data_IF_012589982936
#
_entry.id   IF_012589982936
#
_cell.length_a   1.000
_cell.length_b   1.000
_cell.length_c   1.000
_cell.angle_alpha   90.00
_cell.angle_beta   90.00
_cell.angle_gamma   90.00
#
_symmetry.space_group_name_H-M   'P 1'
#
loop_
_entity.id
_entity.type
_entity.pdbx_description
1 polymer ?
#
# COMPACT_ATOMS: atom_id res chain seq x y z
N UNK A 1 9.32 3.68 16.26
CA UNK A 1 8.31 3.12 15.54
C UNK A 1 6.54 3.21 16.10
N UNK A 2 5.86 3.87 15.41
CA UNK A 2 4.10 3.31 15.67
C UNK A 2 3.71 2.12 15.02
N UNK A 3 2.70 1.77 15.50
CA UNK A 3 1.81 0.55 14.63
C UNK A 3 0.29 1.46 14.26
N UNK A 4 0.15 0.96 12.82
CA UNK A 4 -1.14 1.46 12.36
C UNK A 4 -1.18 0.43 11.26
N UNK A 5 -2.61 0.64 10.82
CA UNK A 5 -2.97 0.04 9.52
C UNK A 5 -4.14 0.65 8.61
N UNK A 6 -3.98 0.18 7.55
CA UNK A 6 -4.75 0.98 5.87
C UNK A 6 -5.84 0.55 6.36
N UNK A 7 -6.72 1.32 6.31
CA UNK A 7 -8.35 1.44 6.95
C UNK A 7 -8.97 1.16 5.30
N UNK A 8 -8.81 0.90 4.20
CA UNK A 8 -8.87 0.11 2.77
C UNK A 8 -9.82 -1.32 3.49
N UNK A 9 -9.19 -2.04 4.16
CA UNK A 9 -9.90 -3.26 4.74
C UNK A 9 -11.09 -3.52 5.41
N UNK A 10 -11.49 -2.47 5.83
CA UNK A 10 -13.30 -1.76 6.38
C UNK A 10 -13.61 -0.68 5.35
N UNK A 11 -14.23 -0.78 4.00
CA UNK A 11 -14.81 -0.04 3.03
C UNK A 11 -16.03 0.76 3.28
N UNK A 12 -16.85 0.13 4.19
CA UNK A 12 -17.87 0.19 4.27
C UNK A 12 -18.22 0.92 5.26
N UNK A 13 -17.38 1.53 6.25
CA UNK A 13 -17.04 1.67 7.95
C UNK A 13 -16.52 2.89 7.84
N UNK A 14 -17.57 3.94 8.60
CA UNK A 14 -17.32 5.30 8.76
C UNK A 14 -15.56 5.34 9.32
N UNK A 15 -14.82 6.62 8.81
CA UNK A 15 -13.59 6.44 9.68
C UNK A 15 -13.78 7.26 11.03
N UNK A 16 -14.71 7.88 11.44
CA UNK A 16 -14.78 7.64 12.96
C UNK A 16 -15.20 6.54 13.96
N UNK A 17 -16.04 5.73 13.47
CA UNK A 17 -15.79 4.58 14.13
C UNK A 17 -14.51 3.25 13.62
N UNK A 18 -13.78 3.26 13.02
CA UNK A 18 -12.26 2.56 12.16
C UNK A 18 -11.67 3.69 13.83
N UNK A 19 -11.81 5.06 13.87
CA UNK A 19 -10.79 5.64 14.56
C UNK A 19 -10.97 5.21 16.00
N UNK A 20 -12.48 4.98 16.80
CA UNK A 20 -12.96 5.01 17.84
C UNK A 20 -11.99 3.32 18.35
N UNK A 21 -12.33 2.47 17.21
CA UNK A 21 -11.92 0.89 17.27
C UNK A 21 -11.03 1.07 17.13
N UNK A 22 -9.50 1.33 16.31
CA UNK A 22 -8.41 1.73 16.55
C UNK A 22 -7.79 1.60 17.80
N UNK A 23 -8.29 3.43 18.27
CA UNK A 23 -7.91 3.90 19.54
C UNK A 23 -8.30 2.84 20.60
N UNK A 24 -9.40 2.39 20.65
CA UNK A 24 -10.08 1.00 22.01
C UNK A 24 -8.98 0.10 22.17
N UNK A 25 -8.40 -0.55 20.86
CA UNK A 25 -7.60 -1.43 20.41
C UNK A 25 -6.28 -1.02 20.58
N UNK A 26 -5.49 0.22 20.94
CA UNK A 26 -4.20 0.62 21.35
C UNK A 26 -3.58 0.62 19.98
N UNK A 27 -3.99 1.15 18.79
CA UNK A 27 -3.41 1.62 17.38
C UNK A 27 -2.64 2.86 18.22
N UNK A 28 -1.88 2.93 17.46
CA UNK A 28 -1.01 4.78 17.40
C UNK A 28 -1.27 5.46 16.06
N UNK A 29 -1.83 4.90 15.24
CA UNK A 29 -1.55 5.46 13.48
C UNK A 29 -2.40 4.67 12.27
N UNK A 30 -3.27 5.38 11.34
CA UNK A 30 -4.18 5.24 10.52
C UNK A 30 -3.28 5.49 9.38
N UNK A 31 -3.25 4.74 8.31
CA UNK A 31 -3.41 5.06 6.56
C UNK A 31 -4.82 5.29 6.17
N UNK A 32 -5.10 6.19 5.89
CA UNK A 32 -6.38 6.72 5.73
C UNK A 32 -6.67 6.54 4.00
N UNK A 33 -7.67 5.28 3.72
CA UNK A 33 -8.36 5.26 2.17
C UNK A 33 -8.92 6.44 1.65
N UNK A 34 -8.55 6.87 0.46
CA UNK A 34 -8.56 8.06 -0.51
C UNK A 34 -8.83 7.83 -2.00
N UNK A 35 -9.35 6.98 -2.25
CA UNK A 35 -9.99 6.29 -3.23
C UNK A 35 -11.48 7.62 -3.56
N UNK A 36 -11.49 7.77 -4.95
CA UNK A 36 -12.84 8.70 -5.38
C UNK A 36 -14.06 7.73 -4.61
N UNK A 37 -14.64 8.36 -3.74
CA UNK A 37 -16.29 8.23 -3.44
C UNK A 37 -17.29 8.05 -4.94
N UNK A 38 -17.22 8.53 -5.70
CA UNK A 38 -18.31 8.41 -6.60
C UNK A 38 -17.33 7.47 -8.34
N UNK A 39 -18.12 6.61 -8.54
CA UNK A 39 -17.93 5.81 -9.77
C UNK A 39 -18.24 4.22 -9.36
N UNK A 40 -17.93 3.31 -10.61
CA UNK A 40 -18.20 2.03 -10.61
C UNK A 40 -16.88 1.32 -10.84
N UNK A 41 -16.15 1.36 -9.21
CA UNK A 41 -14.96 0.87 -9.92
C UNK A 41 -15.00 -0.26 -8.27
N UNK A 42 -14.11 -1.52 -8.86
CA UNK A 42 -14.00 -2.55 -8.07
C UNK A 42 -13.16 -2.21 -6.67
N UNK A 43 -12.87 -0.94 -5.98
CA UNK A 43 -12.33 -0.77 -5.27
C UNK A 43 -12.67 0.52 -4.58
N UNK A 44 -13.82 1.22 -3.30
CA UNK A 44 -14.68 2.01 -3.36
C UNK A 44 -14.06 2.68 -2.06
N UNK A 45 -12.67 2.31 -1.04
CA UNK A 45 -12.88 2.94 0.48
C UNK A 45 -12.46 4.03 0.25
N UNK A 46 -13.31 5.22 1.00
CA UNK A 46 -12.95 6.54 0.61
C UNK A 46 -13.39 7.09 2.15
N UNK A 47 -11.90 7.15 3.34
CA UNK A 47 -12.32 7.62 4.11
C UNK A 47 -12.03 8.99 4.44
N UNK A 48 -11.08 9.51 3.52
CA UNK A 48 -10.87 10.50 2.98
C UNK A 48 -12.01 11.43 1.43
N UNK A 49 -12.87 12.24 1.66
CA UNK A 49 -13.74 12.82 0.70
C UNK A 49 -12.18 14.32 -0.31
N UNK A 50 -11.15 13.19 -1.19
CA UNK A 50 -10.08 14.16 -1.40
C UNK A 50 -10.36 15.35 -2.99
N UNK A 51 -11.45 14.36 -3.33
CA UNK A 51 -12.06 15.23 -4.55
C UNK A 51 -13.51 15.99 -3.98
N UNK A 52 -13.32 16.38 -2.70
CA UNK A 52 -14.67 17.52 -2.33
C UNK A 52 -13.86 18.26 -0.99
N UNK A 53 -12.17 18.24 -0.66
CA UNK A 53 -11.77 18.45 0.17
C UNK A 53 -11.85 19.82 0.90
N UNK A 54 -12.46 20.09 2.05
CA UNK A 54 -12.56 21.79 2.29
C UNK A 54 -12.43 22.02 3.46
N UNK A 55 -12.62 22.58 4.20
CA UNK A 55 -11.91 22.53 6.04
C UNK A 55 -12.75 22.08 6.66
N UNK A 56 -14.02 21.83 6.47
CA UNK A 56 -14.79 21.21 7.24
C UNK A 56 -14.87 19.69 6.91
N UNK A 57 -14.13 18.85 6.05
CA UNK A 57 -13.34 17.42 5.96
C UNK A 57 -12.23 17.54 6.61
N UNK A 58 -11.38 18.49 6.49
CA UNK A 58 -10.05 18.70 7.34
C UNK A 58 -10.26 18.46 8.82
N UNK A 59 -11.35 19.37 9.45
CA UNK A 59 -11.73 19.33 10.94
C UNK A 59 -12.03 18.03 11.54
N UNK A 60 -12.73 17.16 10.35
CA UNK A 60 -13.50 15.50 10.59
C UNK A 60 -12.60 15.13 10.86
N UNK A 61 -11.76 14.83 9.57
CA UNK A 61 -10.45 13.99 9.67
C UNK A 61 -9.48 14.37 10.82
N UNK A 62 -9.18 15.55 11.14
CA UNK A 62 -8.30 15.76 12.56
C UNK A 62 -9.03 15.31 14.02
N UNK A 63 -10.62 15.56 14.04
CA UNK A 63 -11.32 15.14 14.98
C UNK A 63 -11.30 13.71 15.40
N UNK A 64 -11.57 13.11 13.82
CA UNK A 64 -11.77 11.49 14.38
C UNK A 64 -10.16 11.14 14.69
N UNK A 65 -9.25 11.27 14.49
CA UNK A 65 -7.83 10.86 14.93
C UNK A 65 -7.73 11.75 16.38
N UNK A 66 -7.60 12.55 16.23
CA UNK A 66 -7.61 13.37 17.40
C UNK A 66 -8.59 12.63 19.00
N UNK A 67 -9.49 12.87 18.76
CA UNK A 67 -10.52 12.22 19.68
C UNK A 67 -10.18 11.01 19.99
N UNK A 68 -9.19 10.17 19.35
CA UNK A 68 -8.80 8.59 19.67
C UNK A 68 -7.83 8.57 19.59
N UNK A 69 -6.69 9.45 19.96
CA UNK A 69 -4.81 9.14 20.20
C UNK A 69 -3.97 8.95 19.13
N UNK A 70 -4.70 9.04 18.07
CA UNK A 70 -4.28 8.38 17.12
C UNK A 70 -3.49 9.26 15.85
N UNK A 71 -2.59 9.49 15.12
CA UNK A 71 -1.60 9.97 14.22
C UNK A 71 -1.91 9.42 12.75
N UNK A 72 -2.20 10.43 11.56
CA UNK A 72 -2.41 10.26 10.17
C UNK A 72 -0.85 9.30 9.90
N UNK A 73 -1.39 8.50 9.42
CA UNK A 73 0.24 7.86 8.27
C UNK A 73 0.99 8.45 7.22
N UNK A 74 -0.16 8.54 6.13
CA UNK A 74 -0.23 8.40 4.88
C UNK A 74 -1.73 8.53 4.11
N UNK A 75 -2.06 9.67 3.39
CA UNK A 75 -2.95 9.07 2.10
C UNK A 75 -2.57 7.87 1.59
N UNK A 76 -3.87 7.11 1.62
CA UNK A 76 -3.51 5.68 0.32
C UNK A 76 -4.89 5.90 -0.79
N UNK A 77 -3.96 6.21 -2.11
CA UNK A 77 -4.29 6.22 -3.64
C UNK A 77 -3.66 5.19 -4.31
N UNK A 78 -3.75 4.54 -4.50
CA UNK A 78 -3.20 3.29 -5.26
C UNK A 78 -3.60 2.77 -6.59
N UNK A 79 -3.41 3.71 -7.05
CA UNK A 79 -4.15 3.39 -8.88
C UNK A 79 -3.18 3.40 -9.99
N UNK A 80 -3.17 3.04 -11.31
CA UNK A 80 -2.94 2.95 -11.86
C UNK A 80 -2.11 4.18 -13.26
N UNK A 81 -1.39 4.94 -12.22
CA UNK A 81 -1.34 6.25 -13.18
C UNK A 81 -0.43 5.98 -14.65
N UNK A 82 -0.25 4.43 -15.16
CA UNK A 82 0.09 4.42 -16.87
C UNK A 82 -1.21 3.53 -17.67
N UNK A 83 -2.24 4.20 -16.92
CA UNK A 83 -3.67 3.07 -17.35
C UNK A 83 -3.49 3.63 -18.94
N UNK A 84 -3.43 2.36 -19.95
CA UNK A 84 -3.64 2.65 -21.49
C UNK A 84 -4.90 3.40 -21.94
N UNK A 85 -5.55 3.78 -21.35
CA UNK A 85 -6.65 4.81 -21.41
C UNK A 85 -6.52 6.08 -21.04
N UNK A 86 -6.42 7.00 -21.82
CA UNK A 86 -6.00 8.33 -21.57
C UNK A 86 -7.29 9.24 -20.51
N UNK A 87 -8.16 8.91 -20.91
CA UNK A 87 -9.33 9.47 -19.80
C UNK A 87 -9.29 8.55 -18.65
N UNK A 88 -9.05 7.80 -18.20
CA UNK A 88 -8.96 7.10 -17.05
C UNK A 88 -7.82 7.47 -16.32
N UNK A 89 -6.95 7.34 -17.32
CA UNK A 89 -4.98 8.33 -16.65
C UNK A 89 -5.46 9.61 -16.05
N UNK A 90 -5.87 10.32 -17.01
CA UNK A 90 -6.30 11.78 -16.66
C UNK A 90 -6.62 12.06 -15.41
N UNK A 91 -8.21 11.09 -14.89
CA UNK A 91 -9.00 11.18 -14.04
C UNK A 91 -8.07 10.76 -12.80
N UNK A 92 -6.83 9.54 -13.01
CA UNK A 92 -6.48 8.73 -12.07
C UNK A 92 -5.48 10.01 -10.90
N UNK A 93 -4.58 11.08 -12.42
CA UNK A 93 -4.03 12.04 -12.11
C UNK A 93 -4.41 13.25 -11.21
N UNK A 94 -5.76 13.49 -11.75
CA UNK A 94 -6.64 14.76 -11.20
C UNK A 94 -6.38 14.16 -9.82
N UNK A 95 -7.17 13.14 -9.27
CA UNK A 95 -7.88 13.16 -8.08
C UNK A 95 -6.21 12.28 -7.20
N UNK A 96 -5.08 12.02 -7.64
CA UNK A 96 -4.05 12.06 -7.19
C UNK A 96 -3.48 13.01 -6.68
N UNK A 97 -4.01 14.47 -7.53
CA UNK A 97 -3.46 16.29 -7.10
C UNK A 97 -4.22 16.28 -5.81
N UNK A 98 -5.79 15.87 -5.64
CA UNK A 98 -6.68 16.10 -5.18
C UNK A 98 -6.25 15.40 -3.77
N UNK A 99 -5.72 14.22 -3.85
CA UNK A 99 -4.97 13.81 -2.53
C UNK A 99 -3.78 14.19 -1.83
N UNK A 100 -2.80 14.94 -2.85
CA UNK A 100 -1.44 15.67 -2.48
C UNK A 100 -2.21 16.93 -1.82
N UNK A 101 -3.44 17.68 -2.46
CA UNK A 101 -3.36 19.21 -1.47
C UNK A 101 -4.43 18.08 -0.18
N UNK A 102 -5.18 17.51 -0.40
CA UNK A 102 -6.25 17.30 0.90
C UNK A 102 -4.78 16.74 1.89
N UNK A 103 -3.79 16.16 1.63
CA UNK A 103 -2.30 15.71 2.21
C UNK A 103 -1.69 16.89 2.91
N UNK A 104 -1.36 17.81 2.19
CA UNK A 104 -0.94 19.09 2.46
C UNK A 104 -1.32 19.79 3.78
N UNK A 105 -3.22 19.72 3.14
CA UNK A 105 -3.83 20.51 4.17
C UNK A 105 -4.08 19.55 5.48
N UNK A 106 -3.20 18.47 5.89
CA UNK A 106 -3.84 17.35 6.85
C UNK A 106 -2.20 17.01 7.48
N UNK A 107 -1.15 18.38 7.30
CA UNK A 107 -0.01 17.90 7.85
C UNK A 107 1.44 17.63 6.70
N UNK A 108 1.16 17.76 6.05
CA UNK A 108 1.96 17.04 4.78
C UNK A 108 2.74 15.79 5.03
N UNK A 109 1.20 14.80 5.16
CA UNK A 109 1.94 13.40 5.21
C UNK A 109 2.21 12.79 3.78
N UNK A 110 2.83 11.65 3.51
CA UNK A 110 2.97 11.10 2.40
C UNK A 110 1.89 10.61 1.85
N UNK A 111 1.62 10.74 0.88
CA UNK A 111 0.65 10.05 -0.61
C UNK A 111 1.18 8.97 -1.14
N UNK A 112 0.82 7.42 -0.54
CA UNK A 112 0.99 6.57 -1.57
C UNK A 112 0.28 6.33 -2.95
N UNK A 113 1.23 5.73 -3.82
CA UNK A 113 0.07 5.60 -5.18
C UNK A 113 1.05 4.31 -5.76
N UNK A 114 0.44 3.75 -6.95
CA UNK A 114 1.16 3.31 -8.12
C UNK A 114 1.83 3.92 -8.89
N UNK A 115 2.94 3.23 -9.77
CA UNK A 115 3.60 3.80 -10.96
C UNK A 115 2.69 2.98 -12.15
N UNK A 116 2.16 1.82 -11.86
CA UNK A 116 1.51 1.22 -12.47
C UNK A 116 1.82 0.93 -14.04
N UNK A 117 0.96 0.14 -15.08
CA UNK A 117 1.76 0.21 -16.23
C UNK A 117 0.53 -0.25 -17.41
N UNK A 118 0.73 0.26 -18.37
CA UNK A 118 -0.14 -0.54 -19.44
C UNK A 118 0.71 -1.16 -20.18
N UNK A 119 -0.07 -2.58 -19.94
CA UNK A 119 0.21 -3.99 -20.16
C UNK A 119 0.39 -4.03 -22.11
N UNK A 120 -0.22 -3.89 -22.47
CA UNK A 120 0.34 -3.32 -24.26
C UNK A 120 1.48 -3.05 -24.46
N UNK A 121 2.07 -2.62 -23.81
CA UNK A 121 3.47 -2.29 -23.76
C UNK A 121 4.77 -3.28 -23.33
N UNK A 122 5.95 -2.38 -23.32
CA UNK A 122 7.26 -3.46 -23.30
C UNK A 122 7.36 -2.69 -21.95
N UNK A 123 8.41 -2.86 -20.89
CA UNK A 123 8.95 -2.68 -19.41
C UNK A 123 9.24 -1.22 -20.40
N UNK A 124 9.90 -0.94 -21.24
CA UNK A 124 11.18 -0.17 -21.52
C UNK A 124 10.36 1.01 -22.15
N UNK A 125 9.30 1.13 -22.56
CA UNK A 125 8.34 1.85 -22.87
C UNK A 125 7.47 2.26 -22.19
N UNK A 126 6.73 1.91 -21.05
CA UNK A 126 6.49 1.68 -19.30
C UNK A 126 7.55 2.79 -19.22
N UNK A 127 8.72 2.59 -18.89
CA UNK A 127 9.31 3.93 -18.01
C UNK A 127 10.16 4.78 -18.59
N UNK A 128 9.82 5.15 -19.74
CA UNK A 128 9.55 6.11 -20.76
C UNK A 128 8.65 6.83 -20.50
N UNK A 129 7.47 6.46 -20.29
CA UNK A 129 5.96 7.05 -19.91
C UNK A 129 6.23 7.59 -18.76
N UNK A 130 6.63 6.59 -17.59
CA UNK A 130 6.65 6.93 -16.26
C UNK A 130 7.57 8.50 -16.34
N UNK A 131 8.56 8.44 -16.95
CA UNK A 131 9.82 9.43 -17.00
C UNK A 131 9.19 10.81 -17.40
N UNK A 132 7.99 10.88 -18.18
CA UNK A 132 7.36 11.91 -18.59
C UNK A 132 5.79 12.50 -17.47
N UNK A 133 5.74 10.89 -16.66
CA UNK A 133 4.02 11.47 -16.13
C UNK A 133 5.08 12.00 -14.88
N UNK A 134 5.82 11.24 -14.00
CA UNK A 134 5.98 11.40 -12.19
C UNK A 134 6.95 12.73 -12.13
N UNK A 135 7.43 13.28 -13.25
CA UNK A 135 8.26 14.65 -12.53
C UNK A 135 7.20 15.93 -12.15
N UNK A 136 6.18 15.83 -13.30
CA UNK A 136 5.76 16.58 -12.54
C UNK A 136 4.40 16.71 -11.65
N UNK A 137 4.47 15.70 -11.26
CA UNK A 137 3.51 15.19 -10.08
C UNK A 137 4.40 14.98 -8.88
N UNK A 138 5.38 14.76 -9.23
CA UNK A 138 6.52 15.07 -7.81
C UNK A 138 6.75 16.48 -7.42
N UNK A 139 6.80 17.20 -8.80
CA UNK A 139 6.64 19.00 -8.24
C UNK A 139 6.01 19.31 -7.67
N UNK A 140 4.65 18.93 -8.10
CA UNK A 140 3.28 19.20 -7.43
C UNK A 140 3.33 19.08 -6.21
N UNK A 141 3.70 17.57 -5.60
CA UNK A 141 3.87 17.31 -4.12
C UNK A 141 4.61 17.83 -3.27
N UNK A 142 6.22 18.54 -3.75
CA UNK A 142 7.16 18.79 -3.30
C UNK A 142 6.58 20.34 -2.70
N UNK A 143 6.34 20.70 -3.75
CA UNK A 143 5.56 22.50 -3.69
C UNK A 143 4.60 22.28 -2.06
N UNK A 144 4.20 21.17 -2.06
CA UNK A 144 3.63 21.53 -0.94
C UNK A 144 4.07 20.66 0.28
N UNK A 145 5.11 20.20 0.15
CA UNK A 145 5.58 19.62 1.25
C UNK A 145 4.89 18.04 1.81
N UNK A 146 4.67 17.87 0.41
CA UNK A 146 4.60 15.85 0.32
C UNK A 146 5.20 15.24 -0.26
N UNK A 147 5.16 14.07 0.35
CA UNK A 147 5.79 13.24 -0.50
C UNK A 147 5.25 12.09 -1.40
N UNK A 148 5.43 11.83 -2.72
CA UNK A 148 4.98 10.79 -3.18
C UNK A 148 5.48 9.89 -2.81
N UNK A 149 4.68 8.74 -2.30
CA UNK A 149 5.72 7.30 -2.19
C UNK A 149 4.81 6.17 -2.64
N UNK A 150 5.49 5.57 -3.77
CA UNK A 150 5.02 3.78 -4.10
C UNK A 150 5.22 2.82 -3.52
N UNK A 151 4.00 2.63 -3.50
CA UNK A 151 4.37 0.76 -2.88
C UNK A 151 4.90 -0.28 -3.72
N UNK A 152 5.73 -1.28 -3.62
CA UNK A 152 6.52 -2.18 -4.18
C UNK A 152 5.18 -3.47 -4.59
N UNK A 153 3.99 -3.12 -4.63
CA UNK A 153 3.17 -4.07 -4.70
C UNK A 153 3.58 -4.63 -6.79
N UNK A 154 3.15 -5.86 -7.04
CA UNK A 154 3.66 -6.63 -8.36
C UNK A 154 2.12 -6.15 -8.99
N UNK A 155 0.63 -6.18 -8.16
CA UNK A 155 -0.23 -5.86 -9.21
C UNK A 155 -0.92 -6.35 -10.04
N UNK A 156 -0.44 -8.04 -10.04
CA UNK A 156 -0.55 -9.26 -11.23
C UNK A 156 -2.27 -9.10 -11.58
N UNK A 157 -3.13 -8.67 -11.33
CA UNK A 157 -4.57 -8.47 -11.45
C UNK A 157 -4.48 -7.54 -12.13
N UNK A 158 -3.97 -6.43 -12.99
CA UNK A 158 -4.09 -6.03 -13.48
C UNK A 158 -3.28 -6.13 -15.23
N UNK A 159 -2.82 -7.01 -15.09
CA UNK A 159 -2.31 -7.53 -16.71
C UNK A 159 -2.70 -9.08 -16.96
N UNK A 160 -3.54 -9.07 -18.07
CA UNK A 160 -4.13 -10.38 -18.96
C UNK A 160 -3.14 -11.63 -18.51
N UNK A 161 -2.21 -11.69 -18.58
CA UNK A 161 -1.06 -12.72 -17.98
C UNK A 161 -0.86 -12.83 -16.30
N UNK A 162 -1.23 -12.00 -15.86
CA UNK A 162 -1.16 -11.88 -13.96
C UNK A 162 0.40 -11.33 -13.73
N UNK A 163 1.31 -10.63 -14.85
CA UNK A 163 2.39 -9.98 -14.37
C UNK A 163 3.19 -9.07 -15.54
N UNK A 164 3.61 -8.22 -14.73
CA UNK A 164 3.87 -7.00 -13.92
C UNK A 164 2.55 -6.23 -14.01
N UNK A 165 1.99 -5.73 -12.80
CA UNK A 165 0.68 -4.77 -13.20
C UNK A 165 1.44 -3.22 -12.76
N UNK A 166 2.58 -3.43 -12.04
CA UNK A 166 3.20 -1.97 -11.11
C UNK A 166 4.52 -2.60 -11.31
N UNK A 167 4.81 -1.57 -11.62
CA UNK A 167 6.91 -1.47 -11.60
C UNK A 167 7.59 -0.81 -10.97
N UNK A 168 7.17 -0.82 -9.51
CA UNK A 168 7.71 -0.64 -8.14
C UNK A 168 8.28 -2.12 -7.97
N UNK A 169 8.32 -3.72 -8.96
CA UNK A 169 8.40 -4.53 -8.10
C UNK A 169 10.34 -5.06 -7.66
N UNK A 170 10.83 -4.52 -8.04
CA UNK A 170 12.24 -4.87 -7.85
C UNK A 170 13.37 -4.00 -7.36
N UNK A 171 14.12 -3.87 -6.71
CA UNK A 171 15.24 -3.16 -6.15
C UNK A 171 15.66 -2.59 -7.06
N UNK A 172 16.03 -2.54 -8.67
CA UNK A 172 16.77 -2.06 -9.47
C UNK A 172 15.65 -1.35 -10.60
N UNK A 173 14.35 -1.62 -10.15
CA UNK A 173 12.98 -0.21 -10.77
C UNK A 173 13.14 0.84 -9.21
N UNK A 174 13.46 0.21 -8.12
CA UNK A 174 13.34 1.59 -7.14
C UNK A 174 14.38 2.42 -7.49
N UNK A 175 15.64 1.75 -7.51
CA UNK A 175 16.82 2.85 -7.65
C UNK A 175 16.37 3.80 -9.04
N UNK A 176 15.77 3.43 -10.08
CA UNK A 176 15.15 3.90 -11.16
C UNK A 176 14.29 5.11 -10.64
N UNK A 177 13.18 4.57 -9.92
CA UNK A 177 11.97 6.02 -8.98
C UNK A 177 12.86 6.49 -8.42
N UNK A 178 14.05 6.45 -7.94
CA UNK A 178 14.14 6.77 -6.85
C UNK A 178 14.67 8.68 -7.19
N UNK A 179 15.59 8.17 -8.50
CA UNK A 179 16.13 9.28 -9.97
C UNK A 179 14.66 10.39 -10.55
N UNK A 180 13.58 9.43 -9.85
CA UNK A 180 12.31 10.72 -10.45
C UNK A 180 11.94 10.77 -9.21
N UNK A 181 12.55 11.32 -7.74
CA UNK A 181 12.25 12.00 -7.04
C UNK A 181 10.97 11.01 -5.89
N UNK A 182 10.65 9.66 -6.44
CA UNK A 182 9.99 9.22 -5.63
C UNK A 182 9.99 8.18 -4.58
N UNK A 183 9.35 7.93 -3.35
CA UNK A 183 9.58 7.44 -2.56
C UNK A 183 9.32 6.06 -1.90
N UNK A 184 9.56 5.32 -1.30
CA UNK A 184 9.26 3.74 -1.12
C UNK A 184 8.30 3.49 -0.01
N UNK A 185 7.16 3.25 -0.34
CA UNK A 185 6.29 2.58 0.72
C UNK A 185 6.61 0.93 0.93
N UNK A 186 7.23 0.46 1.52
CA UNK A 186 7.92 -0.75 1.98
C UNK A 186 7.06 -1.57 1.85
N UNK A 187 7.04 -3.18 1.44
CA UNK A 187 6.29 -4.29 1.98
C UNK A 187 7.08 -5.62 0.99
N UNK A 188 7.54 -6.04 2.37
CA UNK A 188 8.20 -7.59 2.63
C UNK A 188 7.32 -8.55 1.51
N UNK A 189 6.31 -8.33 1.64
CA UNK A 189 4.98 -9.64 1.43
C UNK A 189 5.56 -10.38 -0.39
N UNK A 190 4.94 -8.78 -1.16
CA UNK A 190 5.34 -9.08 -2.32
C UNK A 190 6.89 -9.86 -2.60
N UNK A 191 7.80 -9.29 -2.23
CA UNK A 191 9.35 -9.96 -2.58
C UNK A 191 9.18 -11.23 -2.45
N UNK A 192 8.75 -11.49 -1.11
CA UNK A 192 8.63 -12.98 -0.66
C UNK A 192 8.28 -13.97 -1.91
N UNK A 193 7.26 -13.81 -2.26
CA UNK A 193 6.80 -14.74 -3.28
C UNK A 193 7.38 -14.49 -5.00
N UNK A 194 8.15 -13.48 -5.00
CA UNK A 194 8.96 -12.69 -5.88
C UNK A 194 10.21 -14.14 -5.97
N UNK A 195 10.36 -14.17 -5.06
CA UNK A 195 11.81 -15.30 -4.74
C UNK A 195 12.88 -13.95 -4.52
N UNK A 196 12.59 -12.70 -4.22
CA UNK A 196 13.47 -11.68 -3.51
C UNK A 196 13.67 -11.47 -2.25
N UNK A 197 14.86 -12.03 -1.62
CA UNK A 197 15.09 -11.73 -0.14
C UNK A 197 14.58 -10.01 0.54
N UNK A 198 13.60 -10.27 1.17
CA UNK A 198 13.23 -9.00 1.64
C UNK A 198 13.91 -7.84 2.62
N UNK A 199 14.32 -8.57 3.45
CA UNK A 199 15.47 -8.04 4.26
C UNK A 199 17.24 -7.42 3.65
N UNK A 200 17.14 -8.41 2.74
CA UNK A 200 18.52 -7.90 1.64
C UNK A 200 18.16 -6.93 0.23
N UNK A 201 16.96 -7.05 0.42
CA UNK A 201 15.96 -5.73 -0.56
C UNK A 201 16.27 -4.44 0.37
N UNK A 202 15.47 -4.43 1.62
CA UNK A 202 15.20 -3.58 2.28
C UNK A 202 16.81 -2.37 2.76
N UNK A 203 17.43 -3.10 3.51
CA UNK A 203 18.63 -2.59 4.25
C UNK A 203 19.30 -1.24 3.12
N UNK A 204 19.58 -1.36 2.20
CA UNK A 204 20.42 -0.44 0.94
C UNK A 204 19.60 0.45 0.82
N UNK A 205 18.22 0.76 1.06
CA UNK A 205 17.24 1.48 0.52
C UNK A 205 16.45 2.28 1.98
N UNK A 206 16.99 1.87 3.52
CA UNK A 206 15.71 2.24 4.25
C UNK A 206 15.51 3.73 4.46
N UNK A 207 16.75 4.57 3.88
CA UNK A 207 16.71 6.13 3.92
C UNK A 207 15.61 6.42 3.38
N UNK A 208 15.30 5.83 2.04
CA UNK A 208 14.09 6.24 1.09
C UNK A 208 12.60 5.44 1.48
N UNK A 209 12.57 4.67 2.23
CA UNK A 209 11.22 4.06 3.32
C UNK A 209 10.90 5.41 3.69
N UNK A 210 9.58 6.20 3.70
CA UNK A 210 8.61 6.92 4.12
C UNK A 210 8.02 6.58 4.88
N UNK A 211 6.98 5.52 4.68
CA UNK A 211 5.80 4.37 4.97
C UNK A 211 6.11 3.02 4.81
N UNK A 212 5.96 2.50 6.10
CA UNK A 212 6.42 0.70 5.81
C UNK A 212 4.97 -0.16 6.01
N UNK A 213 4.49 -1.19 5.16
CA UNK A 213 3.36 -2.17 4.89
C UNK A 213 4.19 -3.04 6.16
N UNK A 214 3.03 -3.55 6.68
CA UNK A 214 3.15 -5.15 7.28
C UNK A 214 1.74 -6.06 6.87
N UNK A 215 2.36 -6.99 5.57
CA UNK A 215 1.73 -7.41 5.44
C UNK A 215 2.65 -8.86 5.02
N UNK A 216 1.66 -10.14 4.97
CA UNK A 216 2.18 -11.47 5.00
C UNK A 216 2.29 -11.75 3.84
N UNK A 217 2.81 -13.24 3.53
CA UNK A 217 2.60 -14.13 2.48
C UNK A 217 2.69 -15.64 2.84
N UNK A 218 2.85 -16.43 2.40
CA UNK A 218 2.47 -17.68 2.39
C UNK A 218 2.60 -18.61 0.87
N UNK A 219 4.10 -19.31 0.84
CA UNK A 219 4.42 -19.78 -0.61
C UNK A 219 4.31 -21.32 -0.10
N UNK A 220 3.81 -21.75 -1.21
CA UNK A 220 3.71 -23.48 -1.23
C UNK A 220 4.53 -23.69 -2.53
N UNK A 221 5.65 -24.58 -2.01
CA UNK A 221 6.86 -24.61 -2.59
C UNK A 221 6.37 -26.01 -3.83
N UNK A 222 5.52 -26.69 -3.64
CA UNK A 222 5.11 -28.08 -4.09
C UNK A 222 4.32 -27.35 -4.80
N UNK A 223 3.39 -26.57 -5.78
CA UNK A 223 2.43 -25.89 -5.92
C UNK A 223 3.31 -24.87 -6.88
N UNK A 224 4.38 -24.53 -6.15
CA UNK A 224 5.13 -23.67 -7.33
C UNK A 224 5.95 -24.45 -8.06
N UNK A 225 6.61 -25.33 -7.65
CA UNK A 225 7.09 -26.65 -8.66
C UNK A 225 5.91 -27.13 -9.72
N UNK A 226 4.86 -27.50 -9.39
CA UNK A 226 4.13 -27.72 -10.05
C UNK A 226 3.60 -26.83 -11.24
N UNK A 227 2.91 -25.14 -10.81
CA UNK A 227 2.39 -24.21 -11.44
C UNK A 227 3.59 -23.33 -12.26
N UNK A 228 4.84 -23.38 -11.62
CA UNK A 228 6.21 -22.01 -11.99
C UNK A 228 5.35 -21.20 -10.98
N UNK A 229 6.67 -20.13 -11.80
CA UNK A 229 6.25 -18.42 -11.57
C UNK A 229 4.87 -17.94 -11.74
N UNK A 230 4.48 -18.13 -13.17
CA UNK A 230 3.09 -17.48 -13.41
C UNK A 230 1.99 -18.16 -13.32
N UNK A 231 1.76 -18.96 -12.07
CA UNK A 231 0.93 -19.88 -11.68
C UNK A 231 -0.40 -19.86 -11.60
N UNK A 232 -0.90 -18.70 -12.25
CA UNK A 232 -2.32 -19.08 -12.60
C UNK A 232 -2.39 -19.45 -13.78
N UNK A 233 -3.63 -20.70 -13.87
CA UNK A 233 -3.75 -21.87 -15.04
C UNK A 233 -4.74 -21.53 -15.37
N UNK A 234 -4.87 -21.31 -16.89
CA UNK A 234 -6.09 -21.34 -17.26
C UNK A 234 -7.22 -22.91 -17.45
N UNK A 235 -6.64 -23.73 -16.60
CA UNK A 235 -7.04 -25.19 -16.43
C UNK A 235 -7.71 -25.25 -15.39
N UNK A 236 -7.89 -24.53 -14.21
CA UNK A 236 -9.05 -24.66 -13.05
C UNK A 236 -9.52 -22.96 -13.01
N UNK A 237 -11.07 -23.37 -12.41
CA UNK A 237 -11.34 -22.26 -11.70
C UNK A 237 -10.71 -21.79 -10.85
N UNK A 238 -11.07 -20.18 -11.43
CA UNK A 238 -10.10 -18.88 -10.40
C UNK A 238 -10.91 -18.65 -9.18
N UNK A 239 -10.54 -18.57 -7.91
CA UNK A 239 -10.88 -17.56 -6.87
C UNK A 239 -10.12 -16.46 -7.03
N UNK A 240 -10.68 -15.44 -6.66
CA UNK A 240 -10.23 -13.86 -6.34
C UNK A 240 -8.56 -14.72 -5.62
N UNK A 241 -8.90 -14.92 -4.85
CA UNK A 241 -7.85 -15.24 -3.63
C UNK A 241 -7.10 -16.49 -3.88
N UNK A 242 -6.89 -17.40 -5.09
CA UNK A 242 -6.06 -18.79 -5.79
C UNK A 242 -4.96 -18.12 -6.52
N UNK A 243 -3.80 -17.55 -5.80
CA UNK A 243 -2.67 -17.47 -6.67
C UNK A 243 -2.04 -18.12 -7.22
N UNK A 244 -2.37 -19.54 -7.26
CA UNK A 244 -1.94 -20.91 -7.60
C UNK A 244 -0.51 -21.89 -6.18
N UNK A 245 -0.41 -20.69 -6.28
CA UNK A 245 1.10 -21.46 -5.74
C UNK A 245 1.67 -19.96 -4.28
N UNK A 246 0.92 -19.26 -3.82
CA UNK A 246 1.05 -18.60 -2.92
C UNK A 246 -0.30 -17.47 -2.79
N UNK A 247 0.27 -17.04 -1.26
CA UNK A 247 -1.54 -16.11 -0.88
C UNK A 247 -1.18 -14.86 0.08
N UNK A 248 -1.70 -14.03 0.45
CA UNK A 248 -1.13 -13.25 1.59
C UNK A 248 -1.76 -14.03 2.66
N UNK A 249 -1.44 -13.62 4.17
CA UNK A 249 -1.62 -13.18 5.37
C UNK A 249 -1.63 -12.02 6.27
N UNK A 250 -2.22 -12.28 7.55
CA UNK A 250 -2.15 -11.57 8.39
C UNK A 250 -0.81 -11.44 8.63
N UNK A 251 0.38 -10.63 9.12
CA UNK A 251 1.45 -10.20 9.90
C UNK A 251 1.59 -11.56 10.77
N UNK A 252 3.00 -12.65 10.85
CA UNK A 252 3.18 -13.64 11.68
C UNK A 252 1.80 -14.77 11.45
N UNK A 253 1.21 -14.88 10.32
CA UNK A 253 0.66 -15.93 10.09
C UNK A 253 1.14 -16.77 8.50
N UNK A 254 2.21 -15.73 7.82
CA UNK A 254 2.83 -16.53 6.82
C UNK A 254 4.58 -16.84 7.24
N UNK A 255 4.98 -15.90 6.33
CA UNK A 255 6.93 -16.45 6.07
C UNK A 255 7.88 -15.09 6.19
N UNK A 256 6.96 -13.93 6.15
CA UNK A 256 7.88 -13.09 6.38
C UNK A 256 8.50 -12.95 8.05
N UNK A 257 10.00 -12.58 8.51
CA UNK A 257 10.80 -12.76 9.56
C UNK A 257 10.16 -11.16 10.19
N UNK A 258 9.30 -10.95 10.59
CA UNK A 258 8.99 -9.68 11.31
C UNK A 258 9.56 -9.10 11.78
N UNK A 259 10.24 -10.13 13.10
CA UNK A 259 11.65 -9.49 13.80
C UNK A 259 12.55 -9.02 13.65
N UNK A 260 13.34 -9.15 12.36
CA UNK A 260 14.39 -9.20 11.64
C UNK A 260 13.90 -8.04 10.70
N UNK A 261 12.37 -7.66 10.51
CA UNK A 261 12.32 -6.95 9.20
C UNK A 261 12.29 -5.68 9.84
N UNK A 262 11.70 -5.81 11.17
CA UNK A 262 11.11 -4.50 12.45
C UNK A 262 12.80 -4.26 12.62
N UNK A 263 13.35 -4.79 12.95
CA UNK A 263 15.07 -4.54 13.39
C UNK A 263 15.94 -4.24 12.03
N UNK A 264 15.35 -4.15 11.10
CA UNK A 264 15.98 -3.51 9.91
C UNK A 264 15.71 -2.36 9.99
N UNK A 265 14.72 -2.22 10.16
CA UNK A 265 14.42 -0.28 9.75
C UNK A 265 14.88 0.20 10.67
N UNK A 266 14.39 -0.32 12.31
CA UNK A 266 15.68 0.21 13.77
C UNK A 266 16.68 0.77 13.13
N UNK A 267 17.68 -0.15 12.52
CA UNK A 267 19.03 -0.70 12.14
C UNK A 267 19.23 1.30 11.02
N UNK A 268 18.46 0.70 9.76
CA UNK A 268 18.70 1.93 8.92
C UNK A 268 17.46 3.19 9.77
N UNK A 269 17.41 3.56 10.95
CA UNK A 269 16.96 4.89 11.32
C UNK A 269 15.55 5.57 10.62
N UNK A 270 14.91 4.07 10.57
CA UNK A 270 13.19 4.49 10.32
C UNK A 270 12.50 4.62 11.60
N UNK A 271 11.44 5.43 11.60
CA UNK A 271 10.79 6.03 12.57
C UNK A 271 9.31 6.75 13.06
N UNK A 272 9.07 6.02 11.50
CA UNK A 272 7.66 6.21 11.03
C UNK A 272 6.77 5.44 11.10
N UNK A 273 5.72 4.54 10.45
CA UNK A 273 4.63 4.00 10.95
C UNK A 273 4.99 2.47 10.53
N UNK A 274 4.52 1.63 11.01
CA UNK A 274 4.42 0.29 10.41
C UNK A 274 2.61 -0.19 10.19
N UNK A 275 2.30 -0.06 9.30
CA UNK A 275 0.93 -0.13 8.83
C UNK A 275 0.67 -1.50 8.29
N UNK A 276 -0.64 -1.90 9.11
CA UNK A 276 -0.75 -3.06 8.36
C UNK A 276 -1.65 -3.31 7.47
N UNK A 277 -1.17 -3.87 6.56
CA UNK A 277 -2.36 -4.16 5.14
C UNK A 277 -2.80 -5.66 5.76
N UNK A 278 -4.00 -5.44 5.76
CA UNK A 278 -5.02 -6.61 5.67
C UNK A 278 -5.95 -7.20 4.59
N UNK A 279 -4.80 -8.01 3.98
CA UNK A 279 -5.05 -9.13 3.05
C UNK A 279 -4.81 -10.64 3.37
N UNK A 280 -6.36 -11.23 3.60
CA UNK A 280 -6.29 -12.95 4.54
C UNK A 280 -7.59 -13.42 3.74
N UNK A 281 -7.31 -14.61 3.13
CA UNK A 281 -8.63 -14.83 2.84
C UNK A 281 -9.03 -15.80 3.75
N UNK A 282 -8.68 -15.94 5.06
CA UNK A 282 -9.33 -17.10 6.00
C UNK A 282 -9.69 -15.46 6.97
N UNK A 283 -9.20 -14.36 6.92
CA UNK A 283 -9.44 -13.14 8.26
C UNK A 283 -10.40 -12.35 7.52
N UNK A 284 -10.62 -12.41 6.06
CA UNK A 284 -11.50 -11.38 5.38
C UNK A 284 -12.78 -11.95 5.28
N UNK A 285 -13.68 -10.95 4.37
CA UNK A 285 -14.51 -11.72 3.79
C UNK A 285 -16.44 -11.05 5.17
N UNK A 286 -15.56 -10.83 6.08
CA UNK A 286 -16.84 -9.92 7.18
C UNK A 286 -16.05 -9.00 7.96
N UNK A 287 -16.43 -8.06 8.61
CA UNK A 287 -16.14 -7.58 9.04
C UNK A 287 -15.33 -7.50 10.86
N UNK A 288 -16.13 -8.89 11.13
CA UNK A 288 -15.64 -9.33 12.24
C UNK A 288 -14.35 -10.49 12.22
N UNK A 289 -14.12 -10.75 10.98
CA UNK A 289 -12.86 -11.51 10.86
C UNK A 289 -11.64 -10.49 10.31
N UNK A 290 -12.23 -9.58 9.62
CA UNK A 290 -10.59 -8.29 9.73
C UNK A 290 -10.41 -7.33 10.97
N UNK A 291 -11.55 -7.45 11.93
CA UNK A 291 -11.61 -7.01 13.41
C UNK A 291 -10.43 -7.78 13.75
N UNK A 292 -10.71 -9.09 13.63
CA UNK A 292 -9.65 -10.20 14.20
C UNK A 292 -8.69 -10.25 14.09
N UNK A 293 -8.40 -10.24 12.54
CA UNK A 293 -7.03 -10.21 11.30
C UNK A 293 -6.39 -9.33 12.17
N UNK A 294 -6.68 -8.17 12.23
CA UNK A 294 -6.19 -7.03 12.81
C UNK A 294 -5.70 -7.39 14.53
N UNK A 295 -6.49 -7.79 15.29
CA UNK A 295 -6.02 -7.74 16.40
C UNK A 295 -4.79 -9.13 16.59
N UNK A 296 -5.02 -10.04 15.53
CA UNK A 296 -3.97 -11.23 15.49
C UNK A 296 -2.49 -10.26 14.81
N UNK A 297 -2.34 -9.09 14.18
CA UNK A 297 -1.47 -8.51 13.20
C UNK A 297 -0.85 -8.04 14.56
N UNK A 298 -1.60 -7.36 15.68
CA UNK A 298 -1.17 -6.34 16.65
C UNK A 298 -0.65 -7.26 17.57
N UNK A 299 -1.34 -8.02 17.74
CA UNK A 299 -0.83 -9.36 19.08
C UNK A 299 0.69 -9.54 18.27
N UNK A 300 0.98 -9.98 17.05
CA UNK A 300 2.52 -10.77 16.52
C UNK A 300 3.32 -9.38 16.77
N UNK A 301 3.02 -7.90 16.25
CA UNK A 301 4.10 -6.96 15.60
C UNK A 301 4.35 -6.04 17.20
N UNK A 302 3.51 -5.46 17.63
CA UNK A 302 3.41 -4.91 18.96
C UNK A 302 4.99 -5.27 19.59
N UNK A 303 4.72 -6.46 20.18
CA UNK A 303 5.76 -7.03 21.16
C UNK A 303 7.45 -6.50 20.71
N UNK A 304 7.09 -6.24 19.26
CA UNK A 304 8.59 -5.91 18.23
C UNK A 304 8.48 -4.50 18.39
N UNK A 305 8.01 -3.82 18.43
CA UNK A 305 7.71 -2.44 18.51
C UNK A 305 8.32 -1.34 19.96
N UNK A 306 9.21 -0.89 19.55
CA UNK A 306 10.36 0.07 21.02
C UNK A 306 9.48 1.48 21.27
N UNK A 307 8.69 2.04 22.07
CA UNK A 307 8.24 3.25 21.93
C UNK A 307 7.14 2.99 22.97
#
# INVERSE_FOLDING_TARGET
MKLGFLTACMPERPLEEIAAWAGAHGFAALELAAWPSIGDRPFTAAHVAADAFDAAEADRVRGALDGNGLSLSALAYYDNNLHPDPAERDAYHAHLRACIDAAAALGGVPVGTFIGRDPGRSVSENLREAERVFPPLVDYAGERGVRLMVENCVMEGWHPDGYPGNLAYSPELWEWMFELGLWLNFDPSHLLWLGIDPLGALRPYVDKVVHAHAKDAEVFAEQRNRFGFFGRTSTRDQDPWDMGWWRYRIPGLGQVDFPRYVDALYEGGFDGVLSIEHEDPVWGGSPEKVEQGLEIAQRNLRPLLVG
#
